data_IF_641459776293
#
_entry.id   IF_641459776293
#
_cell.length_a   1.000
_cell.length_b   1.000
_cell.length_c   1.000
_cell.angle_alpha   90.00
_cell.angle_beta   90.00
_cell.angle_gamma   90.00
#
_symmetry.space_group_name_H-M   'P 1'
#
loop_
_entity.id
_entity.type
_entity.pdbx_description
1 polymer ?
#
# COMPACT_ATOMS: atom_id res chain seq x y z
N UNK A 1 -13.18 -14.16 20.92
CA UNK A 1 -13.29 -13.17 19.33
C UNK A 1 -11.83 -13.10 19.07
N UNK A 2 -11.17 -13.62 17.69
CA UNK A 2 -9.75 -13.75 17.66
C UNK A 2 -9.61 -11.99 17.28
N UNK A 3 -8.31 -11.39 18.08
CA UNK A 3 -8.14 -10.01 17.63
C UNK A 3 -7.68 -9.92 15.97
N UNK A 4 -8.12 -9.21 15.48
CA UNK A 4 -7.73 -9.04 13.99
C UNK A 4 -5.70 -7.98 14.02
N UNK A 5 -4.84 -8.74 13.68
CA UNK A 5 -3.79 -8.27 13.31
C UNK A 5 -3.53 -8.23 12.05
N UNK A 6 -2.82 -6.72 11.88
CA UNK A 6 -2.21 -6.48 10.82
C UNK A 6 -0.65 -6.59 10.63
N UNK A 7 -0.36 -7.51 9.91
CA UNK A 7 1.07 -7.53 9.18
C UNK A 7 1.97 -6.54 8.82
N UNK A 8 1.57 -5.62 8.10
CA UNK A 8 1.86 -4.55 7.62
C UNK A 8 2.15 -3.29 8.97
N UNK A 9 1.99 -3.38 9.65
CA UNK A 9 1.87 -2.20 10.77
C UNK A 9 2.38 -3.16 11.95
N UNK A 10 2.48 -4.57 12.22
CA UNK A 10 2.63 -4.86 13.89
C UNK A 10 1.98 -4.87 14.82
N UNK A 11 0.56 -4.57 14.69
CA UNK A 11 -0.32 -4.23 15.28
C UNK A 11 -1.61 -5.00 15.58
N UNK A 12 -1.88 -5.67 16.99
CA UNK A 12 -3.28 -5.93 17.71
C UNK A 12 -4.08 -4.60 17.58
N UNK A 13 -5.40 -5.30 16.68
CA UNK A 13 -6.70 -3.80 16.97
C UNK A 13 -6.86 -4.42 18.14
N UNK A 14 -7.61 -3.33 19.05
CA UNK A 14 -8.31 -3.32 20.36
C UNK A 14 -9.41 -3.75 19.84
N UNK A 15 -10.35 -3.83 19.03
CA UNK A 15 -11.57 -3.73 18.42
C UNK A 15 -11.50 -4.25 16.82
N UNK A 16 -12.27 -5.71 17.04
CA UNK A 16 -12.11 -6.68 15.67
C UNK A 16 -13.41 -6.07 15.01
N UNK A 17 -13.73 -5.01 14.87
CA UNK A 17 -15.27 -5.00 14.31
C UNK A 17 -14.98 -4.49 12.27
N UNK A 18 -15.89 -4.55 11.40
CA UNK A 18 -15.66 -4.19 10.17
C UNK A 18 -15.34 -2.63 10.08
N UNK A 19 -15.84 -1.70 11.17
CA UNK A 19 -16.12 -0.53 10.63
C UNK A 19 -13.96 -0.12 10.74
N UNK A 20 -13.67 -0.63 12.13
CA UNK A 20 -12.52 0.02 12.47
C UNK A 20 -11.07 -0.80 11.95
N UNK A 21 -11.38 -1.58 11.42
CA UNK A 21 -10.74 -2.66 10.28
C UNK A 21 -10.83 -1.47 8.84
N UNK A 22 -12.20 -0.72 8.55
CA UNK A 22 -11.97 0.44 7.19
C UNK A 22 -11.22 1.54 7.53
N UNK A 23 -11.20 1.43 8.96
CA UNK A 23 -10.41 3.04 9.42
C UNK A 23 -8.96 2.81 9.18
N UNK A 24 -8.73 1.61 10.00
CA UNK A 24 -7.23 1.48 9.91
C UNK A 24 -6.65 1.21 8.56
N UNK A 25 -6.94 0.65 7.86
CA UNK A 25 -6.91 0.16 6.13
C UNK A 25 -6.83 1.68 5.47
N UNK A 26 -7.73 2.47 5.75
CA UNK A 26 -7.62 3.79 5.62
C UNK A 26 -6.73 4.69 5.91
N UNK A 27 -6.29 4.60 7.03
CA UNK A 27 -5.21 5.68 7.84
C UNK A 27 -4.05 5.47 7.56
N UNK A 28 -3.83 6.66 7.17
CA UNK A 28 -1.78 7.07 7.23
C UNK A 28 -0.81 6.57 7.49
N UNK A 29 -0.91 5.47 8.60
CA UNK A 29 0.08 4.78 9.10
C UNK A 29 0.24 3.62 7.99
N UNK A 30 -1.34 2.88 8.16
CA UNK A 30 -1.03 1.44 7.30
C UNK A 30 -0.60 1.68 5.89
N UNK A 31 -0.83 2.68 5.13
CA UNK A 31 -0.88 2.49 3.84
C UNK A 31 0.93 3.22 3.51
N UNK A 32 1.21 3.73 4.83
CA UNK A 32 2.86 4.16 4.35
C UNK A 32 3.75 3.30 4.75
N UNK A 33 3.35 1.81 5.50
CA UNK A 33 3.59 1.01 5.59
C UNK A 33 3.66 -0.24 4.62
N UNK A 34 2.65 -0.01 4.11
CA UNK A 34 2.09 -0.93 3.11
C UNK A 34 2.97 -0.63 2.06
N UNK A 35 3.10 0.56 1.71
CA UNK A 35 4.18 1.11 0.43
C UNK A 35 5.41 0.97 1.01
N UNK A 36 5.56 0.85 1.74
CA UNK A 36 7.46 1.07 2.44
C UNK A 36 7.85 -0.56 2.15
N UNK A 37 6.61 -1.62 2.57
CA UNK A 37 7.06 -3.19 2.18
C UNK A 37 6.71 -3.63 0.88
N UNK A 38 6.47 -2.41 0.14
CA UNK A 38 6.38 -3.05 -1.22
C UNK A 38 7.32 -2.21 -1.83
N UNK A 39 8.01 -1.12 -1.59
CA UNK A 39 9.27 -0.76 -1.99
C UNK A 39 10.97 -1.04 -1.90
N UNK A 40 10.62 -1.97 0.04
CA UNK A 40 11.71 -2.46 0.05
C UNK A 40 12.05 -4.15 -0.75
N UNK A 41 10.88 -4.32 -1.36
CA UNK A 41 10.65 -5.42 -2.30
C UNK A 41 11.49 -5.02 -3.59
N UNK A 42 13.03 -5.79 -3.75
CA UNK A 42 13.38 -5.62 -5.21
C UNK A 42 12.98 -4.74 -6.02
N UNK A 43 13.69 -3.01 -5.32
CA UNK A 43 13.36 -2.10 -6.65
C UNK A 43 13.37 -1.54 -7.78
N UNK A 44 14.41 -2.01 -8.57
CA UNK A 44 14.93 -2.02 -10.05
C UNK A 44 13.91 -3.04 -10.72
N UNK A 45 12.87 -3.84 -10.26
CA UNK A 45 11.53 -4.01 -11.04
C UNK A 45 10.77 -3.55 -11.48
N UNK A 46 9.78 -2.67 -9.83
CA UNK A 46 9.33 -2.09 -9.56
C UNK A 46 9.20 -0.54 -10.36
N UNK A 47 10.72 -0.23 -9.94
CA UNK A 47 10.86 1.58 -10.75
C UNK A 47 10.61 1.52 -12.71
N UNK A 48 11.23 0.14 -12.85
CA UNK A 48 11.02 -0.27 -14.35
C UNK A 48 9.62 0.06 -14.64
N UNK A 49 8.81 -0.84 -14.14
CA UNK A 49 7.34 -0.52 -14.31
C UNK A 49 6.46 0.54 -14.34
N UNK A 50 7.02 1.47 -12.94
CA UNK A 50 6.77 2.74 -12.97
C UNK A 50 7.25 3.57 -14.74
N UNK A 51 8.16 3.54 -14.49
CA UNK A 51 8.83 4.48 -15.61
C UNK A 51 8.06 3.49 -17.39
N UNK A 52 7.82 2.55 -17.27
CA UNK A 52 7.24 2.44 -18.62
C UNK A 52 5.68 2.86 -18.90
N UNK A 53 4.82 3.02 -17.30
CA UNK A 53 3.45 3.51 -17.52
C UNK A 53 3.94 5.14 -17.41
N UNK A 54 4.54 5.52 -16.67
CA UNK A 54 4.85 6.59 -16.39
C UNK A 54 5.07 7.45 -18.21
N UNK A 55 5.96 6.39 -18.62
CA UNK A 55 6.04 7.18 -20.52
C UNK A 55 5.21 7.10 -21.47
N UNK A 56 4.20 5.82 -21.35
CA UNK A 56 2.97 6.23 -21.83
C UNK A 56 1.75 6.88 -21.81
N UNK A 57 1.68 6.74 -20.77
CA UNK A 57 0.97 8.13 -20.18
C UNK A 57 0.84 9.59 -21.13
N UNK A 58 2.16 9.98 -21.17
CA UNK A 58 3.15 11.18 -21.61
C UNK A 58 3.06 10.96 -22.75
N UNK A 59 2.89 9.76 -23.73
CA UNK A 59 2.55 9.67 -25.12
C UNK A 59 1.24 10.13 -25.71
N UNK A 60 0.85 10.04 -24.85
CA UNK A 60 -0.88 9.66 -25.57
C UNK A 60 -1.65 11.27 -25.55
N UNK A 61 -0.60 12.46 -25.16
CA UNK A 61 -0.65 13.68 -25.22
C UNK A 61 -0.52 14.40 -26.21
N UNK A 62 0.71 13.80 -27.48
CA UNK A 62 1.08 14.33 -28.47
C UNK A 62 0.90 13.81 -29.75
N UNK A 63 -0.70 13.53 -29.89
CA UNK A 63 -1.20 12.92 -31.35
C UNK A 63 -2.32 13.71 -31.59
#
# INVERSE_FOLDING_TARGET
MPKYYCDYCDVFLTHDSSSVRKSHNAGWKHKTQVQNYYNALGKDKIQEVIDQITRNKNGTLNN
#
